data_IF_893102969107
#
_entry.id   IF_893102969107
#
_cell.length_a   1.000
_cell.length_b   1.000
_cell.length_c   1.000
_cell.angle_alpha   90.00
_cell.angle_beta   90.00
_cell.angle_gamma   90.00
#
_symmetry.space_group_name_H-M   'P 1'
#
loop_
_entity.id
_entity.type
_entity.pdbx_description
1 polymer ?
#
# COMPACT_ATOMS: atom_id res chain seq x y z
N UNK A 1 -9.20 -26.76 16.86
CA UNK A 1 -8.53 -25.45 17.36
C UNK A 1 -7.90 -24.43 16.98
N UNK A 2 -7.35 -24.87 15.97
CA UNK A 2 -6.05 -24.14 14.96
C UNK A 2 -6.41 -22.86 14.52
N UNK A 3 -7.92 -23.18 13.46
CA UNK A 3 -8.43 -21.80 12.69
C UNK A 3 -8.45 -20.46 13.01
N UNK A 4 -8.77 -20.26 14.55
CA UNK A 4 -8.87 -19.40 15.34
C UNK A 4 -7.15 -18.44 15.70
N UNK A 5 -5.97 -19.18 15.37
CA UNK A 5 -4.96 -18.69 15.78
C UNK A 5 -4.31 -18.24 14.38
N UNK A 6 -4.58 -18.94 13.17
CA UNK A 6 -4.04 -18.49 11.68
C UNK A 6 -4.39 -16.69 11.68
N UNK A 7 -6.06 -16.60 12.15
CA UNK A 7 -6.59 -15.12 11.64
C UNK A 7 -6.11 -14.32 12.39
N UNK A 8 -5.76 -15.00 13.68
CA UNK A 8 -5.28 -13.31 15.06
C UNK A 8 -4.24 -13.37 14.41
N UNK A 9 -3.16 -14.36 14.22
CA UNK A 9 -1.34 -13.65 13.75
C UNK A 9 -1.83 -12.97 12.56
N UNK A 10 -2.73 -13.29 11.60
CA UNK A 10 -2.82 -12.42 10.42
C UNK A 10 -3.13 -10.79 10.87
N UNK A 11 -4.14 -10.49 11.53
CA UNK A 11 -4.25 -9.33 12.25
C UNK A 11 -3.03 -8.54 13.25
N UNK A 12 -2.60 -9.31 14.06
CA UNK A 12 -1.50 -8.93 14.03
C UNK A 12 -0.40 -8.49 13.35
N UNK A 13 -0.04 -9.49 12.41
CA UNK A 13 0.81 -8.89 11.54
C UNK A 13 0.45 -7.56 10.44
N UNK A 14 -0.74 -7.13 10.22
CA UNK A 14 -1.25 -6.24 9.46
C UNK A 14 -1.77 -5.28 10.55
N UNK A 15 -1.51 -5.15 11.96
CA UNK A 15 -1.69 -4.39 12.41
C UNK A 15 -0.27 -3.86 12.80
N UNK A 16 0.85 -4.65 13.08
CA UNK A 16 1.71 -4.35 13.47
C UNK A 16 2.47 -3.65 11.78
N UNK A 17 2.14 -4.07 10.47
CA UNK A 17 2.52 -3.10 9.17
C UNK A 17 1.71 -1.81 9.51
N UNK A 18 0.61 -1.60 9.76
CA UNK A 18 0.15 -0.27 10.39
C UNK A 18 1.31 0.44 10.72
N UNK A 19 1.49 0.12 12.11
CA UNK A 19 2.32 0.80 13.28
C UNK A 19 3.38 1.42 12.63
N UNK A 20 4.32 0.16 11.90
CA UNK A 20 5.76 0.62 11.28
C UNK A 20 5.43 1.58 10.70
N UNK A 21 4.45 1.50 9.76
CA UNK A 21 4.38 2.60 8.54
C UNK A 21 4.44 3.80 9.13
N UNK A 22 3.03 4.12 9.94
CA UNK A 22 3.19 5.41 10.68
C UNK A 22 4.56 5.82 11.36
N UNK A 23 4.90 4.91 12.18
CA UNK A 23 6.18 5.16 12.73
C UNK A 23 7.32 5.78 11.84
N UNK A 24 7.32 4.92 11.22
CA UNK A 24 8.52 5.48 9.88
C UNK A 24 8.28 6.63 9.06
N UNK A 25 6.80 7.17 9.12
CA UNK A 25 6.36 8.50 8.65
C UNK A 25 6.47 9.87 9.68
N UNK A 26 6.63 9.27 10.55
CA UNK A 26 6.81 10.45 12.15
C UNK A 26 8.19 10.70 11.98
N UNK A 27 9.25 9.41 11.76
CA UNK A 27 10.88 9.87 12.07
C UNK A 27 11.16 10.64 10.46
N UNK A 28 10.81 10.49 9.60
CA UNK A 28 11.10 10.58 8.22
C UNK A 28 11.85 12.50 8.07
N UNK A 29 10.98 12.81 8.48
CA UNK A 29 11.34 14.37 8.67
C UNK A 29 12.42 14.63 9.86
N UNK A 30 12.76 14.82 10.38
CA UNK A 30 13.74 14.57 11.46
C UNK A 30 14.90 13.19 10.90
N UNK A 31 14.97 12.53 10.66
CA UNK A 31 15.85 11.38 9.65
C UNK A 31 16.87 12.40 8.57
N UNK A 32 15.85 12.80 7.38
CA UNK A 32 16.06 13.35 6.49
C UNK A 32 16.65 14.80 6.98
N UNK A 33 16.32 15.55 8.07
CA UNK A 33 16.77 16.57 8.41
C UNK A 33 18.20 16.36 9.34
N UNK A 34 18.17 15.61 9.58
CA UNK A 34 19.35 14.90 10.41
C UNK A 34 20.35 14.33 9.39
N UNK A 35 20.20 13.95 8.53
CA UNK A 35 21.08 13.33 7.05
C UNK A 35 21.69 14.82 6.61
N UNK A 36 20.69 15.20 6.03
CA UNK A 36 21.12 16.48 4.96
C UNK A 36 22.18 17.33 5.61
N UNK A 37 21.71 17.62 7.27
CA UNK A 37 22.52 18.34 8.00
C UNK A 37 24.20 17.86 8.54
N UNK A 38 24.34 16.54 8.60
CA UNK A 38 25.21 15.93 9.30
C UNK A 38 26.51 15.29 7.82
N UNK A 39 26.03 14.70 6.65
CA UNK A 39 26.42 14.51 5.85
C UNK A 39 26.53 15.44 4.85
N UNK A 40 26.08 16.18 4.20
CA UNK A 40 25.82 17.18 3.63
C UNK A 40 26.30 18.46 3.96
N UNK A 41 26.70 18.80 5.13
CA UNK A 41 26.31 20.28 5.59
C UNK A 41 24.95 21.07 5.50
N UNK A 42 24.44 20.93 4.67
CA UNK A 42 23.25 21.62 4.00
C UNK A 42 22.22 21.65 5.33
N UNK A 43 21.95 23.07 6.35
CA UNK A 43 21.59 23.19 7.18
C UNK A 43 20.37 24.31 7.07
N UNK A 44 20.30 25.02 6.09
CA UNK A 44 19.31 25.73 5.39
C UNK A 44 17.88 25.82 4.20
N UNK A 45 18.15 24.63 3.54
CA UNK A 45 17.24 24.42 2.54
C UNK A 45 16.02 23.16 2.65
N UNK A 46 15.04 23.50 2.01
CA UNK A 46 13.52 23.01 2.17
C UNK A 46 13.73 21.65 1.32
N UNK A 47 15.31 21.23 1.16
CA UNK A 47 14.98 20.07 0.11
C UNK A 47 14.37 19.00 1.55
N UNK A 48 14.53 18.58 2.95
CA UNK A 48 13.94 17.69 3.50
C UNK A 48 12.50 17.79 3.39
N UNK A 49 11.98 18.71 3.84
CA UNK A 49 10.56 19.38 3.65
C UNK A 49 10.28 18.72 2.31
N UNK A 50 10.60 19.36 1.13
CA UNK A 50 9.72 18.85 0.00
C UNK A 50 9.66 17.31 -0.37
N UNK A 51 11.15 16.52 0.01
CA UNK A 51 11.12 14.84 -0.08
C UNK A 51 10.30 14.72 0.68
N UNK A 52 10.19 15.27 2.08
CA UNK A 52 9.18 14.60 2.93
C UNK A 52 7.52 14.36 2.54
N UNK A 53 7.13 15.35 1.76
CA UNK A 53 5.82 15.56 1.51
C UNK A 53 5.57 14.81 0.27
N UNK A 54 6.71 14.51 -0.88
CA UNK A 54 6.68 13.87 -1.88
C UNK A 54 6.62 11.96 -1.29
N UNK A 55 6.96 11.54 -0.21
CA UNK A 55 6.72 10.63 0.33
C UNK A 55 5.41 10.40 1.17
N UNK A 56 4.99 11.48 2.21
CA UNK A 56 3.52 11.23 2.88
C UNK A 56 2.62 11.48 1.28
N UNK A 57 2.40 11.82 0.13
CA UNK A 57 1.74 11.72 -0.79
C UNK A 57 1.60 10.36 -1.33
N UNK A 58 2.99 9.48 -1.23
CA UNK A 58 2.93 8.57 -1.76
C UNK A 58 2.45 7.59 -0.99
N UNK A 59 2.56 7.62 0.25
CA UNK A 59 2.03 6.60 1.14
C UNK A 59 0.21 7.05 1.79
N UNK A 60 -0.16 7.86 1.42
CA UNK A 60 -1.71 7.57 1.29
C UNK A 60 -2.43 6.49 0.75
N UNK A 61 -2.35 6.08 -0.65
CA UNK A 61 -2.74 4.80 -1.15
C UNK A 61 -2.17 3.58 -0.49
N UNK A 62 -0.87 3.53 0.06
CA UNK A 62 -0.19 2.39 0.54
C UNK A 62 -0.81 2.05 2.13
N UNK A 63 -1.36 2.88 2.81
CA UNK A 63 -2.07 3.18 4.19
C UNK A 63 -3.83 2.53 4.05
N UNK A 64 -4.25 3.44 2.67
CA UNK A 64 -5.40 2.62 2.31
C UNK A 64 -5.46 1.82 2.06
N UNK A 65 -4.75 1.07 1.19
CA UNK A 65 -4.61 -0.15 0.80
C UNK A 65 -4.78 -1.59 2.64
N UNK A 66 -3.39 -1.28 3.10
CA UNK A 66 -3.12 -1.35 4.67
C UNK A 66 -4.37 -2.23 5.47
N UNK A 67 -5.62 -0.60 5.61
CA UNK A 67 -6.49 -0.62 6.01
C UNK A 67 -7.54 -1.22 5.57
N UNK A 68 -7.69 -1.78 4.15
CA UNK A 68 -8.81 -2.57 3.30
C UNK A 68 -8.24 -4.01 4.06
N UNK A 69 -6.80 -3.90 3.59
CA UNK A 69 -6.55 -5.55 4.00
C UNK A 69 -6.58 -6.07 5.70
N UNK A 70 -6.73 -5.33 6.68
CA UNK A 70 -6.91 -5.30 7.97
C UNK A 70 -8.23 -6.08 7.88
N UNK A 71 -9.53 -5.59 7.17
CA UNK A 71 -11.01 -5.71 7.57
C UNK A 71 -11.05 -6.95 6.74
N UNK A 72 -10.30 -6.89 5.52
CA UNK A 72 -10.12 -8.49 4.55
C UNK A 72 -9.71 -9.43 5.84
N UNK A 73 -8.89 -9.54 6.48
CA UNK A 73 -8.47 -10.01 7.47
C UNK A 73 -9.28 -9.99 8.53
N UNK A 74 -9.88 -9.54 9.15
CA UNK A 74 -11.16 -9.72 10.25
C UNK A 74 -12.15 -10.18 9.67
N UNK A 75 -12.68 -10.01 8.34
CA UNK A 75 -13.92 -10.52 7.89
C UNK A 75 -13.64 -12.44 7.89
N UNK A 76 -12.40 -12.95 7.53
CA UNK A 76 -11.78 -13.94 6.87
C UNK A 76 -11.71 -14.65 8.68
N UNK A 77 -11.44 -14.19 9.67
CA UNK A 77 -11.72 -14.50 11.29
C UNK A 77 -12.78 -14.79 11.62
N UNK A 78 -13.82 -13.50 11.10
CA UNK A 78 -15.05 -13.80 11.65
C UNK A 78 -16.10 -14.99 11.16
N UNK A 79 -15.19 -16.07 10.21
CA UNK A 79 -16.01 -17.07 9.37
C UNK A 79 -17.12 -16.64 8.52
N UNK A 80 -17.52 -15.55 7.95
CA UNK A 80 -18.09 -15.32 6.62
C UNK A 80 -17.57 -14.95 5.45
N UNK A 81 -16.85 -16.35 5.10
CA UNK A 81 -16.30 -16.49 3.38
C UNK A 81 -17.04 -15.71 2.80
N UNK A 82 -18.39 -16.10 2.35
CA UNK A 82 -18.81 -15.57 1.04
C UNK A 82 -19.50 -14.49 1.72
N UNK A 83 -18.41 -13.20 2.29
CA UNK A 83 -19.73 -11.87 2.28
C UNK A 83 -18.80 -11.18 1.22
N UNK A 84 -20.14 -10.35 1.04
CA UNK A 84 -20.16 -9.08 -0.56
C UNK A 84 -18.95 -7.92 -0.31
N UNK A 85 -18.41 -8.53 1.33
CA UNK A 85 -17.29 -6.82 1.80
C UNK A 85 -15.91 -7.49 1.29
N UNK A 86 -15.99 -8.57 1.13
CA UNK A 86 -14.42 -9.53 0.69
C UNK A 86 -14.33 -9.35 -1.10
N UNK A 87 -14.64 -8.98 -1.94
CA UNK A 87 -14.37 -8.91 -2.92
C UNK A 87 -14.55 -6.80 -3.18
N UNK A 88 -15.10 -6.35 -2.68
CA UNK A 88 -14.99 -4.93 -2.38
C UNK A 88 -14.00 -4.61 -1.82
N UNK A 89 -12.95 -5.00 -1.02
CA UNK A 89 -12.23 -4.92 0.11
C UNK A 89 -10.90 -5.29 -1.14
N UNK A 90 -11.10 -5.80 -1.63
CA UNK A 90 -9.95 -6.91 -2.52
C UNK A 90 -9.87 -5.63 -3.75
N UNK A 91 -10.93 -5.22 -4.01
CA UNK A 91 -10.96 -4.53 -5.20
C UNK A 91 -10.25 -2.80 -4.94
N UNK A 92 -10.88 -2.19 -3.80
CA UNK A 92 -10.37 -1.50 -2.83
C UNK A 92 -8.36 -1.37 -3.35
N UNK A 93 -7.77 -2.54 -2.44
CA UNK A 93 -6.73 -2.24 -2.88
C UNK A 93 -6.15 -2.69 -3.88
N UNK A 94 -6.68 -3.40 -4.94
CA UNK A 94 -6.19 -3.42 -6.49
C UNK A 94 -6.09 -1.62 -6.94
N UNK A 95 -6.68 -0.70 -6.57
CA UNK A 95 -7.39 0.35 -7.15
C UNK A 95 -6.13 1.21 -6.27
N UNK A 96 -6.24 1.26 -5.21
CA UNK A 96 -4.65 1.83 -4.19
C UNK A 96 -3.42 1.20 -4.67
N UNK A 97 -3.37 -0.07 -5.07
CA UNK A 97 -1.67 -0.08 -6.22
C UNK A 97 -1.98 0.51 -7.61
N UNK A 98 -3.09 0.08 -8.13
CA UNK A 98 -2.62 0.84 -9.39
C UNK A 98 -2.45 2.50 -9.47
N UNK A 99 -3.34 2.62 -8.48
CA UNK A 99 -2.86 4.54 -8.06
C UNK A 99 -1.40 4.86 -7.56
N UNK A 100 -0.94 4.05 -7.05
CA UNK A 100 0.28 4.05 -6.55
C UNK A 100 1.51 3.87 -7.79
N UNK A 101 1.61 3.10 -8.94
CA UNK A 101 1.99 3.42 -9.83
C UNK A 101 2.05 4.90 -10.48
N UNK A 102 0.73 5.77 -10.84
CA UNK A 102 0.81 6.63 -10.93
C UNK A 102 1.53 7.93 -9.93
N UNK A 103 0.67 8.05 -9.53
CA UNK A 103 1.43 8.70 -7.60
C UNK A 103 2.91 8.52 -7.46
N UNK A 104 3.58 7.55 -7.50
CA UNK A 104 5.13 7.06 -7.32
C UNK A 104 5.92 7.72 -8.65
N UNK A 105 5.14 7.61 -9.56
CA UNK A 105 6.17 8.34 -11.03
C UNK A 105 6.11 9.54 -10.97
N UNK A 106 4.98 10.10 -11.18
CA UNK A 106 4.80 11.94 -11.33
C UNK A 106 5.51 12.11 -10.04
N UNK A 107 5.80 11.39 -8.55
CA UNK A 107 6.37 12.21 -7.71
C UNK A 107 7.64 12.25 -7.97
N UNK A 108 8.18 11.20 -8.31
CA UNK A 108 9.87 11.40 -8.85
C UNK A 108 10.04 12.46 -9.62
N UNK A 109 8.68 11.33 -10.99
CA UNK A 109 9.76 13.13 -11.97
C UNK A 109 9.85 14.61 -11.45
N UNK A 110 8.77 14.83 -11.00
CA UNK A 110 8.71 16.03 -10.21
C UNK A 110 9.78 16.29 -9.46
N UNK A 111 10.00 15.36 -8.27
CA UNK A 111 11.33 15.72 -7.55
C UNK A 111 12.74 15.65 -8.51
N UNK A 112 13.08 14.95 -9.24
CA UNK A 112 13.49 14.91 -10.42
C UNK A 112 14.09 16.21 -11.23
N UNK A 113 13.17 16.70 -11.35
CA UNK A 113 12.92 18.16 -12.33
C UNK A 113 13.49 19.31 -11.65
N UNK A 114 12.58 18.91 -10.09
CA UNK A 114 13.09 20.58 -8.94
C UNK A 114 14.57 20.48 -8.35
N UNK A 115 14.90 19.02 -8.56
CA UNK A 115 16.50 19.19 -8.26
C UNK A 115 17.48 19.37 -9.21
N UNK A 116 16.97 19.03 -10.27
CA UNK A 116 17.84 19.16 -11.59
C UNK A 116 18.40 17.75 -11.75
N UNK A 117 18.14 16.99 -11.77
CA UNK A 117 18.82 15.61 -11.04
C UNK A 117 18.25 15.01 -12.38
N UNK A 118 19.49 13.93 -12.98
CA UNK A 118 19.11 13.28 -14.04
C UNK A 118 18.70 12.18 -13.64
N UNK A 119 18.22 11.48 -14.68
CA UNK A 119 17.39 9.80 -14.70
C UNK A 119 18.63 9.36 -14.98
N UNK A 120 19.54 8.70 -13.84
CA UNK A 120 20.47 8.21 -13.78
C UNK A 120 20.33 6.71 -12.94
N UNK A 121 20.50 5.90 -13.65
CA UNK A 121 20.25 4.33 -12.55
C UNK A 121 19.36 4.22 -11.10
N UNK A 122 19.95 5.27 -10.46
CA UNK A 122 19.87 4.96 -8.92
C UNK A 122 18.40 6.10 -8.71
N UNK A 123 18.01 6.57 -9.28
CA UNK A 123 16.71 7.17 -9.58
C UNK A 123 15.34 6.32 -10.37
N UNK A 124 15.80 5.32 -11.55
CA UNK A 124 15.08 4.68 -12.11
C UNK A 124 14.70 3.53 -11.73
N UNK A 125 15.38 2.79 -11.21
CA UNK A 125 15.77 1.21 -10.29
C UNK A 125 14.39 1.53 -9.71
N UNK A 126 14.34 2.50 -8.43
CA UNK A 126 12.88 2.25 -7.43
C UNK A 126 11.77 2.43 -8.71
N UNK A 127 11.84 3.31 -9.47
CA UNK A 127 10.18 3.17 -9.88
C UNK A 127 10.11 2.19 -10.84
N UNK A 128 11.09 1.52 -11.67
CA UNK A 128 10.33 0.50 -12.17
C UNK A 128 9.98 -0.84 -11.10
N UNK A 129 10.81 -0.70 -9.63
CA UNK A 129 10.72 -1.92 -8.71
C UNK A 129 8.67 -1.47 -8.27
N UNK A 130 8.88 -0.24 -8.00
CA UNK A 130 7.71 0.27 -6.93
C UNK A 130 6.52 -0.09 -8.18
N UNK A 131 6.58 0.32 -9.54
CA UNK A 131 5.95 -0.26 -10.45
C UNK A 131 5.39 -1.59 -10.73
N UNK A 132 6.38 -2.08 -10.60
CA UNK A 132 5.81 -3.75 -10.84
C UNK A 132 5.21 -4.22 -10.19
N UNK A 133 5.75 -3.70 -8.36
CA UNK A 133 5.40 -4.48 -7.29
C UNK A 133 3.67 -4.29 -7.38
N UNK A 134 3.79 -2.79 -7.38
CA UNK A 134 2.21 -2.97 -7.27
C UNK A 134 1.06 -3.29 -8.54
N UNK A 135 1.55 -3.29 -9.84
CA UNK A 135 0.99 -4.07 -11.08
C UNK A 135 0.90 -5.19 -10.51
N UNK A 136 1.56 -5.91 -9.85
CA UNK A 136 1.65 -7.30 -9.59
C UNK A 136 0.30 -7.25 -8.39
N UNK A 137 0.50 -6.41 -7.20
CA UNK A 137 -0.24 -6.33 -6.04
C UNK A 137 -1.61 -6.07 -6.47
N UNK A 138 -1.56 -5.28 -7.41
CA UNK A 138 -2.87 -4.71 -8.45
C UNK A 138 -3.90 -5.64 -9.28
N UNK A 139 -3.20 -5.93 -10.52
CA UNK A 139 -3.86 -7.57 -10.70
C UNK A 139 -3.98 -8.47 -9.99
N UNK A 140 -3.28 -8.81 -8.75
CA UNK A 140 -3.35 -10.17 -8.29
C UNK A 140 -4.92 -9.39 -7.32
N UNK A 141 -5.23 -8.74 -6.63
CA UNK A 141 -5.91 -8.12 -5.71
C UNK A 141 -7.59 -8.35 -6.79
N UNK A 142 -7.12 -7.79 -7.81
CA UNK A 142 -8.31 -7.12 -9.09
C UNK A 142 -9.08 -9.45 -9.20
N UNK A 143 -8.27 -9.90 -9.88
CA UNK A 143 -8.25 -11.27 -10.05
C UNK A 143 -8.99 -12.18 -8.84
N UNK A 144 -8.85 -11.87 -7.51
CA UNK A 144 -9.19 -12.67 -6.29
C UNK A 144 -10.71 -11.95 -6.35
N UNK A 145 -10.62 -10.83 -6.43
CA UNK A 145 -12.08 -9.92 -5.95
C UNK A 145 -13.05 -10.51 -7.37
N UNK A 146 -12.30 -10.65 -8.22
CA UNK A 146 -13.58 -11.21 -9.65
C UNK A 146 -13.96 -12.43 -9.18
N UNK A 147 -12.83 -13.10 -8.61
CA UNK A 147 -13.15 -14.80 -8.29
C UNK A 147 -14.21 -14.82 -7.38
N UNK A 148 -14.05 -14.06 -5.99
CA UNK A 148 -14.80 -14.38 -4.86
C UNK A 148 -15.98 -14.09 -5.45
N UNK A 149 -16.08 -12.72 -5.67
CA UNK A 149 -17.65 -11.97 -6.65
C UNK A 149 -18.29 -13.54 -7.39
N UNK A 150 -17.66 -14.06 -8.08
CA UNK A 150 -18.56 -15.38 -8.91
C UNK A 150 -18.61 -16.55 -7.84
N UNK A 151 -18.13 -16.36 -6.80
CA UNK A 151 -18.17 -18.06 -6.11
C UNK A 151 -19.17 -17.53 -5.48
N UNK A 152 -19.34 -15.77 -4.94
CA UNK A 152 -20.82 -15.60 -3.89
C UNK A 152 -22.08 -15.66 -5.37
N UNK A 153 -21.57 -15.34 -6.12
CA UNK A 153 -23.10 -15.17 -6.84
C UNK A 153 -23.39 -16.53 -6.89
N UNK A 154 -22.68 -17.55 -7.55
CA UNK A 154 -22.82 -19.04 -7.46
C UNK A 154 -23.72 -19.76 -5.94
N UNK A 155 -22.86 -19.54 -4.98
CA UNK A 155 -23.68 -19.89 -3.69
C UNK A 155 -25.04 -19.30 -3.62
N UNK A 156 -25.07 -17.45 -3.72
CA UNK A 156 -26.65 -17.46 -3.50
C UNK A 156 -27.47 -17.89 -4.85
N UNK A 157 -26.97 -18.55 -6.01
CA UNK A 157 -27.93 -19.03 -6.92
C UNK A 157 -28.44 -20.22 -6.09
N UNK A 158 -27.49 -21.54 -5.86
CA UNK A 158 -27.66 -22.19 -4.84
C UNK A 158 -28.58 -22.05 -3.94
N UNK A 159 -28.10 -21.65 -3.05
CA UNK A 159 -29.65 -20.91 -2.05
C UNK A 159 -30.75 -20.52 -2.47
N UNK A 160 -31.44 -19.92 -3.47
CA UNK A 160 -32.04 -19.91 -3.71
C UNK A 160 -32.78 -20.89 -4.64
N UNK A 161 -32.50 -22.01 -5.02
CA UNK A 161 -33.45 -23.33 -5.81
C UNK A 161 -33.54 -24.49 -4.63
N UNK A 162 -32.71 -24.81 -3.78
CA UNK A 162 -33.05 -25.39 -2.53
C UNK A 162 -34.85 -25.17 -1.99
#
# INVERSE_FOLDING_TARGET
MEKNISSKILNNIVLVGIGLTICLLLFLPLGLTAFFKSSLGIVSSNIPIILSVGVYICAVPYLIALISLKKLCSLIAKKNPFSRQIPYHLKVISICAFSEILIFNVVQLFLCYLFKVYLYALNIIPAILVSFISLAIGFLSLVLGRLYTMAIEIKEENDKTI
#
